data_IF_142938553663
#
_entry.id   IF_142938553663
#
_cell.length_a   1.000
_cell.length_b   1.000
_cell.length_c   1.000
_cell.angle_alpha   90.00
_cell.angle_beta   90.00
_cell.angle_gamma   90.00
#
_symmetry.space_group_name_H-M   'P 1'
#
loop_
_entity.id
_entity.type
_entity.pdbx_description
1 polymer ?
#
# COMPACT_ATOMS: atom_id res chain seq x y z
N UNK A 1 23.72 30.36 17.93
CA UNK A 1 24.35 29.42 16.77
C UNK A 1 23.32 28.73 16.09
N UNK A 2 22.10 27.97 16.88
CA UNK A 2 21.20 27.44 15.91
C UNK A 2 20.89 28.16 15.17
N UNK A 3 20.01 29.21 15.22
CA UNK A 3 19.31 30.70 13.16
C UNK A 3 20.00 30.63 12.99
N UNK A 4 21.48 30.29 13.31
CA UNK A 4 22.66 31.35 11.67
C UNK A 4 23.06 29.86 10.78
N UNK A 5 22.89 28.50 11.76
CA UNK A 5 22.66 27.19 10.95
C UNK A 5 21.66 26.53 10.27
N UNK A 6 20.11 27.65 10.42
CA UNK A 6 19.50 27.47 9.81
C UNK A 6 19.19 28.15 8.52
N UNK A 7 20.11 29.35 8.53
CA UNK A 7 19.99 30.32 7.45
C UNK A 7 21.32 29.99 6.51
N UNK A 8 22.41 29.34 7.02
CA UNK A 8 23.60 28.68 6.21
C UNK A 8 22.87 27.23 5.77
N UNK A 9 21.47 26.71 5.75
CA UNK A 9 20.78 25.52 5.06
C UNK A 9 20.32 25.88 3.61
N UNK A 10 19.51 27.00 3.79
CA UNK A 10 19.02 27.89 2.79
C UNK A 10 19.85 28.30 1.43
N UNK A 11 21.64 28.24 1.78
CA UNK A 11 22.47 28.12 0.60
C UNK A 11 22.47 26.72 -0.17
N UNK A 12 21.99 25.35 0.61
CA UNK A 12 21.93 24.08 -0.18
C UNK A 12 20.87 23.95 -0.22
N UNK A 13 19.85 25.04 -1.11
CA UNK A 13 18.72 24.88 -1.44
C UNK A 13 18.43 24.56 -2.68
N UNK A 14 19.17 24.98 -3.60
CA UNK A 14 19.29 24.06 -5.07
C UNK A 14 19.98 22.89 -5.35
N UNK A 15 20.70 22.31 -3.89
CA UNK A 15 20.60 21.04 -4.05
C UNK A 15 20.16 20.28 -3.58
N UNK A 16 18.45 20.68 -2.65
CA UNK A 16 17.54 20.46 -2.19
C UNK A 16 16.98 20.09 -2.60
N UNK A 17 16.39 21.04 -4.41
CA UNK A 17 15.59 21.29 -5.10
C UNK A 17 15.90 19.99 -5.89
N UNK A 18 17.25 19.59 -6.65
CA UNK A 18 17.78 18.85 -7.46
C UNK A 18 17.49 17.38 -7.01
N UNK A 19 17.96 17.18 -5.59
CA UNK A 19 17.75 16.02 -4.82
C UNK A 19 16.54 15.46 -5.00
N UNK A 20 15.14 16.32 -4.52
CA UNK A 20 13.82 16.10 -4.37
C UNK A 20 13.07 15.85 -5.98
N UNK A 21 13.66 16.55 -7.03
CA UNK A 21 13.39 16.58 -8.47
C UNK A 21 13.98 15.04 -8.83
N UNK A 22 15.17 15.13 -8.74
CA UNK A 22 15.79 13.29 -8.88
C UNK A 22 14.74 12.33 -8.27
N UNK A 23 14.30 12.65 -7.11
CA UNK A 23 13.45 11.79 -6.29
C UNK A 23 11.99 11.46 -6.92
N UNK A 24 11.89 12.73 -7.31
CA UNK A 24 10.17 12.68 -7.44
C UNK A 24 10.19 12.12 -9.11
N UNK A 25 11.15 12.71 -9.88
CA UNK A 25 11.17 11.46 -11.29
C UNK A 25 11.11 10.43 -11.39
N UNK A 26 12.15 9.74 -10.47
CA UNK A 26 12.79 8.21 -10.57
C UNK A 26 12.02 7.66 -9.55
N UNK A 27 11.22 7.94 -8.28
CA UNK A 27 10.29 7.25 -7.44
C UNK A 27 9.04 6.50 -8.52
N UNK A 28 9.19 5.19 -8.74
CA UNK A 28 7.66 4.49 -9.43
C UNK A 28 6.96 4.98 -8.29
N UNK A 29 6.02 5.16 -8.74
CA UNK A 29 4.01 5.07 -7.65
C UNK A 29 3.62 3.67 -7.71
N UNK A 30 3.54 3.41 -6.73
CA UNK A 30 3.34 2.13 -6.88
C UNK A 30 1.86 1.99 -6.37
N UNK A 31 1.08 2.04 -7.03
CA UNK A 31 -0.86 1.96 -7.32
C UNK A 31 -0.73 0.68 -6.24
N UNK A 32 -2.17 0.74 -5.95
CA UNK A 32 -3.09 -0.50 -5.03
C UNK A 32 -3.17 -1.44 -6.24
N UNK A 33 -3.43 -3.02 -5.96
CA UNK A 33 -3.51 -3.78 -6.65
C UNK A 33 -5.00 -3.92 -7.56
N UNK A 34 -4.93 -4.49 -8.94
CA UNK A 34 -6.40 -4.12 -9.81
C UNK A 34 -7.46 -5.25 -9.24
N UNK A 35 -8.56 -4.98 -9.68
CA UNK A 35 -9.50 -5.72 -9.21
C UNK A 35 -10.43 -5.21 -8.48
N UNK A 36 -11.54 -6.16 -7.67
CA UNK A 36 -12.67 -5.91 -7.06
C UNK A 36 -11.82 -5.68 -5.69
N UNK A 37 -12.73 -4.97 -4.84
CA UNK A 37 -12.26 -4.78 -2.93
C UNK A 37 -12.76 -5.35 -2.42
N UNK A 38 -14.05 -5.84 -2.91
CA UNK A 38 -15.20 -6.86 -2.19
C UNK A 38 -15.45 -7.79 -2.78
N UNK A 39 -15.10 -8.92 -2.37
CA UNK A 39 -15.70 -10.17 -3.08
C UNK A 39 -16.75 -11.20 -2.42
N UNK A 40 -17.07 -11.99 -2.66
CA UNK A 40 -17.99 -13.20 -2.51
C UNK A 40 -17.84 -14.63 -2.56
N UNK A 41 -17.23 -15.24 -1.86
CA UNK A 41 -17.28 -16.54 -2.14
C UNK A 41 -18.67 -17.90 -1.23
N UNK A 42 -18.92 -18.45 -2.38
CA UNK A 42 -19.58 -19.71 -1.63
C UNK A 42 -19.42 -20.52 -0.37
N UNK A 43 -20.10 -20.78 0.62
CA UNK A 43 -19.30 -21.44 1.56
C UNK A 43 -20.83 -21.69 2.38
N UNK A 44 -20.60 -23.05 3.27
CA UNK A 44 -21.85 -23.42 4.59
C UNK A 44 -22.26 -22.18 5.47
N UNK A 45 -22.75 -22.54 6.19
CA UNK A 45 -23.89 -21.78 7.41
C UNK A 45 -22.65 -22.10 8.66
N UNK A 46 -22.66 -21.09 9.67
CA UNK A 46 -23.03 -19.84 9.37
C UNK A 46 -21.81 -19.04 8.33
N UNK A 47 -22.19 -18.33 7.87
CA UNK A 47 -21.25 -16.53 6.71
C UNK A 47 -20.55 -16.05 7.42
N UNK A 48 -19.44 -16.44 6.64
CA UNK A 48 -18.21 -15.45 7.57
C UNK A 48 -17.84 -14.12 6.62
N UNK A 49 -18.03 -13.28 7.25
CA UNK A 49 -17.68 -11.86 6.96
C UNK A 49 -16.57 -10.96 7.67
N UNK A 50 -15.43 -11.05 6.49
CA UNK A 50 -14.44 -11.12 6.28
C UNK A 50 -13.81 -9.28 5.80
N UNK A 51 -13.50 -8.62 7.16
CA UNK A 51 -12.81 -7.28 6.58
C UNK A 51 -11.43 -7.36 6.83
N UNK A 52 -10.71 -6.64 5.68
CA UNK A 52 -8.88 -6.51 6.17
C UNK A 52 -9.00 -5.06 6.24
N UNK A 53 -8.17 -4.25 6.77
CA UNK A 53 -7.79 -3.25 7.67
C UNK A 53 -6.55 -2.83 7.52
N UNK A 54 -6.23 -1.89 6.93
CA UNK A 54 -3.99 -1.64 6.89
C UNK A 54 -4.15 -0.44 6.01
N UNK A 55 -2.59 -0.10 5.49
CA UNK A 55 -1.88 0.19 4.56
C UNK A 55 -2.09 -0.10 2.95
N UNK A 56 -0.96 0.05 2.77
CA UNK A 56 -0.50 -0.82 1.75
C UNK A 56 -0.59 -1.83 1.48
N UNK A 57 -0.29 -2.87 2.40
CA UNK A 57 -0.55 -4.08 2.67
C UNK A 57 -1.79 -4.78 2.02
N UNK A 58 -2.65 -3.83 2.66
CA UNK A 58 -4.35 -4.53 2.80
C UNK A 58 -4.75 -4.27 1.71
N UNK A 59 -4.57 -2.77 0.98
CA UNK A 59 -4.19 -2.31 -0.55
C UNK A 59 -3.90 -3.10 -1.48
N UNK A 60 -3.12 -4.28 -0.95
CA UNK A 60 -2.56 -5.05 -2.36
C UNK A 60 -1.36 -4.25 -3.12
N UNK A 61 -1.00 -3.22 -2.55
CA UNK A 61 0.08 -2.28 -3.09
C UNK A 61 1.68 -3.38 -3.76
N UNK A 62 1.74 -2.96 -4.83
CA UNK A 62 2.84 -3.90 -5.68
C UNK A 62 2.56 -5.43 -6.09
N UNK A 63 1.12 -5.86 -5.91
CA UNK A 63 0.61 -6.82 -6.43
C UNK A 63 -0.26 -6.71 -7.80
N UNK A 64 -0.01 -7.74 -8.60
CA UNK A 64 -0.68 -7.14 -9.99
C UNK A 64 -2.41 -7.46 -9.82
N UNK A 65 -3.05 -8.05 -9.04
CA UNK A 65 -4.53 -8.34 -8.99
C UNK A 65 -4.51 -8.52 -7.40
N UNK A 66 -5.90 -8.07 -6.90
CA UNK A 66 -6.46 -8.03 -5.76
C UNK A 66 -6.64 -9.27 -4.92
N UNK A 67 -6.86 -10.46 -5.74
CA UNK A 67 -6.83 -11.82 -5.79
C UNK A 67 -6.11 -12.51 -5.37
N UNK A 68 -4.87 -11.98 -5.85
CA UNK A 68 -3.62 -12.97 -4.92
C UNK A 68 -2.79 -11.68 -4.03
N UNK A 69 -3.83 -10.88 -3.48
CA UNK A 69 -3.73 -10.13 -2.22
C UNK A 69 -4.05 -10.79 -0.90
N UNK A 70 -3.64 -10.34 0.53
CA UNK A 70 -4.03 -10.72 1.54
C UNK A 70 -5.36 -10.97 1.69
N UNK A 71 -6.20 -10.38 1.36
CA UNK A 71 -7.38 -10.42 2.06
C UNK A 71 -8.03 -11.42 1.23
N UNK A 72 -8.30 -11.53 -0.07
CA UNK A 72 -8.20 -12.73 -1.04
C UNK A 72 -7.78 -14.08 -0.58
N UNK A 73 -6.57 -14.19 -0.65
CA UNK A 73 -6.12 -15.32 0.15
C UNK A 73 -6.51 -15.36 1.38
N UNK A 74 -6.62 -15.00 2.52
CA UNK A 74 -6.88 -14.96 3.81
C UNK A 74 -8.70 -15.79 3.87
N UNK A 75 -9.08 -15.02 3.00
CA UNK A 75 -10.48 -15.67 2.41
C UNK A 75 -10.20 -17.30 1.66
N UNK A 76 -9.85 -17.52 1.23
CA UNK A 76 -9.80 -18.91 0.31
C UNK A 76 -9.55 -19.77 1.70
N UNK A 77 -8.35 -19.44 2.56
CA UNK A 77 -7.29 -20.36 3.75
C UNK A 77 -8.61 -20.82 4.60
N UNK A 78 -9.67 -19.42 5.07
CA UNK A 78 -11.03 -19.52 5.97
C UNK A 78 -11.70 -20.49 5.24
N UNK A 79 -12.11 -20.19 4.25
CA UNK A 79 -13.13 -21.20 3.21
C UNK A 79 -12.71 -22.56 3.07
N UNK A 80 -11.40 -23.07 2.86
CA UNK A 80 -11.01 -24.36 2.78
C UNK A 80 -10.99 -25.18 4.24
N UNK A 81 -11.05 -24.31 5.59
CA UNK A 81 -11.10 -24.64 7.15
C UNK A 81 -12.69 -24.57 7.31
N UNK A 82 -13.67 -24.41 6.76
CA UNK A 82 -14.73 -23.80 7.53
C UNK A 82 -15.93 -24.24 6.38
N UNK A 83 -15.65 -24.69 5.38
CA UNK A 83 -16.29 -25.07 4.33
C UNK A 83 -17.29 -24.05 3.35
#
# INVERSE_FOLDING_TARGET
MQRLLALLTWLAFPVYVWQGLGVRRRTSRMLPARGPVIHEMPGKAPAITLLVLGDSSAASVGIGHSENGLAAQLAILISERTG
#
